data_IF_416020435552
#
_entry.id   IF_416020435552
#
_cell.length_a   1.000
_cell.length_b   1.000
_cell.length_c   1.000
_cell.angle_alpha   90.00
_cell.angle_beta   90.00
_cell.angle_gamma   90.00
#
_symmetry.space_group_name_H-M   'P 1'
#
loop_
_entity.id
_entity.type
_entity.pdbx_description
1 polymer ?
#
# COMPACT_ATOMS: atom_id res chain seq x y z
N UNK A 1 -71.68 8.85 -28.79
CA UNK A 1 -71.27 8.82 -27.71
C UNK A 1 -70.30 7.45 -27.48
N UNK A 2 -69.29 6.84 -28.61
CA UNK A 2 -68.68 6.17 -29.05
C UNK A 2 -67.14 6.61 -29.46
N UNK A 3 -66.85 7.64 -29.41
CA UNK A 3 -65.35 8.21 -29.65
C UNK A 3 -64.31 8.98 -28.67
N UNK A 4 -64.91 8.52 -27.40
CA UNK A 4 -64.17 9.22 -26.46
C UNK A 4 -63.26 8.24 -25.57
N UNK A 5 -63.03 7.07 -25.86
CA UNK A 5 -62.73 5.81 -24.90
C UNK A 5 -61.43 5.29 -25.81
N UNK A 6 -61.17 5.75 -26.83
CA UNK A 6 -59.99 5.36 -27.36
C UNK A 6 -58.57 6.14 -27.33
N UNK A 7 -58.74 7.32 -26.58
CA UNK A 7 -57.61 8.13 -26.28
C UNK A 7 -56.73 8.34 -25.11
N UNK A 8 -57.27 7.03 -24.13
CA UNK A 8 -56.64 6.85 -22.83
C UNK A 8 -56.10 5.94 -22.76
N UNK A 9 -55.37 4.95 -23.72
CA UNK A 9 -54.83 3.88 -23.53
C UNK A 9 -54.10 3.60 -24.66
N UNK A 10 -53.46 5.23 -24.98
CA UNK A 10 -51.89 5.20 -25.80
C UNK A 10 -51.02 5.76 -25.03
N UNK A 11 -51.25 6.19 -23.97
CA UNK A 11 -49.76 6.84 -22.74
C UNK A 11 -49.00 5.82 -21.83
N UNK A 12 -49.17 4.42 -21.27
CA UNK A 12 -48.24 3.78 -20.89
C UNK A 12 -47.74 2.91 -21.00
N UNK A 13 -47.69 3.01 -23.16
CA UNK A 13 -46.60 1.82 -22.91
C UNK A 13 -44.81 2.66 -23.38
N UNK A 14 -44.62 3.56 -23.34
CA UNK A 14 -43.55 4.07 -23.27
C UNK A 14 -42.62 4.36 -22.52
N UNK A 15 -42.90 4.75 -20.94
CA UNK A 15 -42.27 4.26 -19.72
C UNK A 15 -41.87 3.63 -19.20
N UNK A 16 -42.02 2.09 -19.27
CA UNK A 16 -41.72 0.80 -18.36
C UNK A 16 -40.26 0.67 -18.98
N UNK A 17 -39.79 0.43 -20.34
CA UNK A 17 -38.62 0.68 -20.34
C UNK A 17 -37.37 1.50 -19.88
N UNK A 18 -37.75 3.04 -19.63
CA UNK A 18 -36.61 3.81 -19.50
C UNK A 18 -36.61 3.56 -18.16
N UNK A 19 -37.70 3.24 -16.74
CA UNK A 19 -37.71 2.80 -15.43
C UNK A 19 -36.41 1.48 -15.05
N UNK A 20 -36.81 0.27 -16.45
CA UNK A 20 -35.90 -0.58 -16.04
C UNK A 20 -34.14 -0.64 -16.38
N UNK A 21 -33.98 0.55 -17.13
CA UNK A 21 -32.19 0.62 -17.53
C UNK A 21 -31.87 1.37 -16.21
N UNK A 22 -32.33 2.02 -15.34
CA UNK A 22 -31.85 2.85 -14.21
C UNK A 22 -30.81 1.73 -13.47
N UNK A 23 -31.82 0.62 -13.09
CA UNK A 23 -31.88 -0.15 -11.93
C UNK A 23 -30.29 -1.32 -12.42
N UNK A 24 -29.69 -1.55 -13.64
CA UNK A 24 -28.69 -1.98 -13.71
C UNK A 24 -27.12 -1.04 -13.79
N UNK A 25 -26.96 0.31 -13.07
CA UNK A 25 -25.97 1.14 -12.43
C UNK A 25 -25.03 0.13 -11.68
N UNK A 26 -24.47 -0.47 -11.77
CA UNK A 26 -23.56 -1.62 -10.99
C UNK A 26 -23.17 -0.07 -9.89
N UNK A 27 -22.68 0.20 -8.90
CA UNK A 27 -21.74 1.20 -8.58
C UNK A 27 -20.11 0.73 -8.81
N UNK A 28 -19.85 1.36 -10.20
CA UNK A 28 -18.28 1.55 -10.37
C UNK A 28 -17.69 1.44 -9.26
N UNK A 29 -17.27 0.36 -8.34
CA UNK A 29 -15.99 0.21 -7.88
C UNK A 29 -15.04 1.39 -7.65
N UNK A 30 -14.64 2.27 -7.32
CA UNK A 30 -13.43 3.12 -8.16
C UNK A 30 -12.93 2.22 -7.88
N UNK A 31 -11.63 2.24 -8.76
CA UNK A 31 -10.40 1.29 -8.97
C UNK A 31 -9.33 1.86 -7.99
N UNK A 32 -9.02 0.93 -7.52
CA UNK A 32 -8.10 1.58 -5.98
C UNK A 32 -6.63 1.46 -6.73
N UNK A 33 -6.69 3.48 -6.42
CA UNK A 33 -5.44 4.06 -7.11
C UNK A 33 -4.34 3.55 -6.01
N UNK A 34 -3.27 2.85 -6.19
CA UNK A 34 -2.48 2.47 -5.41
C UNK A 34 -0.90 2.83 -5.38
N UNK A 35 -0.24 3.47 -4.81
CA UNK A 35 0.79 4.06 -4.68
C UNK A 35 1.78 3.33 -3.60
N UNK A 36 3.17 2.82 -4.75
CA UNK A 36 4.42 2.03 -3.60
C UNK A 36 5.28 2.90 -3.57
N UNK A 37 5.79 3.23 -2.02
CA UNK A 37 7.00 3.63 -2.39
C UNK A 37 8.30 3.05 -1.61
N UNK A 38 9.38 2.72 -1.95
CA UNK A 38 10.19 1.85 -1.98
C UNK A 38 11.72 2.56 -1.85
N UNK A 39 12.36 2.84 -0.39
CA UNK A 39 13.04 2.87 -0.05
C UNK A 39 13.79 2.18 0.16
N UNK A 40 15.52 2.84 -0.67
CA UNK A 40 16.53 2.03 -0.28
C UNK A 40 17.33 2.32 0.89
N UNK A 41 18.76 1.37 1.66
CA UNK A 41 19.30 1.89 2.74
C UNK A 41 20.17 3.02 2.77
N UNK A 42 21.66 3.20 3.21
CA UNK A 42 22.42 4.03 3.26
C UNK A 42 23.26 4.45 2.04
N UNK A 43 22.89 3.48 1.13
CA UNK A 43 23.49 3.40 -0.32
C UNK A 43 22.43 2.91 -1.47
N UNK A 44 22.68 3.51 -2.33
CA UNK A 44 21.51 3.27 -3.90
C UNK A 44 22.01 2.23 -4.34
N UNK A 45 23.37 1.12 -3.43
CA UNK A 45 23.27 -0.50 -4.59
C UNK A 45 23.27 -1.15 -3.28
N UNK A 46 23.19 -1.03 -2.24
CA UNK A 46 22.79 -2.25 -1.31
C UNK A 46 21.72 -2.50 -0.85
N UNK A 47 20.56 -2.07 -2.01
CA UNK A 47 19.31 -2.89 -1.47
C UNK A 47 18.84 -3.44 -3.28
N UNK A 48 18.83 -4.39 -3.21
CA UNK A 48 19.30 -5.28 -4.59
C UNK A 48 17.53 -5.58 -5.03
N UNK A 49 17.29 -6.04 -4.22
CA UNK A 49 15.86 -6.67 -3.81
C UNK A 49 14.73 -5.89 -3.55
N UNK A 50 15.11 -4.61 -3.82
CA UNK A 50 14.06 -3.21 -3.54
C UNK A 50 14.15 -3.00 -4.83
N UNK A 51 15.27 -2.69 -5.57
CA UNK A 51 15.59 -2.10 -7.03
C UNK A 51 14.48 -3.78 -8.19
N UNK A 52 14.57 -5.38 -7.57
CA UNK A 52 13.91 -6.39 -8.52
C UNK A 52 12.32 -5.49 -7.95
N UNK A 53 12.17 -5.74 -6.63
CA UNK A 53 10.36 -5.25 -6.66
C UNK A 53 9.75 -3.83 -7.20
N UNK A 54 11.08 -3.49 -7.50
CA UNK A 54 10.53 -1.39 -8.70
C UNK A 54 10.18 -2.64 -9.87
N UNK A 55 11.23 -3.04 -10.35
CA UNK A 55 10.81 -3.96 -11.66
C UNK A 55 10.06 -4.61 -12.04
N UNK A 56 9.46 -5.45 -10.99
CA UNK A 56 8.59 -6.09 -10.92
C UNK A 56 7.22 -5.55 -10.98
N UNK A 57 7.02 -4.72 -10.16
CA UNK A 57 6.38 -3.57 -9.84
C UNK A 57 5.58 -2.66 -10.93
N UNK A 58 6.41 -1.92 -11.67
CA UNK A 58 6.53 -1.52 -12.60
C UNK A 58 5.79 -2.13 -13.97
N UNK A 59 6.52 -3.71 -14.11
CA UNK A 59 5.95 -4.46 -15.37
C UNK A 59 4.67 -4.92 -14.84
N UNK A 60 3.95 -4.55 -13.83
CA UNK A 60 2.46 -5.38 -13.44
C UNK A 60 1.62 -3.90 -13.77
N UNK A 61 2.83 -2.22 -14.18
CA UNK A 61 1.39 -1.45 -14.07
C UNK A 61 1.08 -1.03 -12.71
N UNK A 62 1.68 -1.16 -11.60
CA UNK A 62 1.95 -0.62 -10.53
C UNK A 62 2.48 0.98 -10.19
N UNK A 63 1.96 1.98 -9.82
CA UNK A 63 2.89 3.45 -9.27
C UNK A 63 3.62 3.37 -8.72
N UNK A 64 4.89 3.22 -8.81
CA UNK A 64 6.33 3.12 -7.97
C UNK A 64 7.02 4.28 -7.85
N UNK A 65 7.67 4.84 -6.46
CA UNK A 65 8.48 5.74 -6.60
C UNK A 65 9.65 4.87 -5.99
N UNK A 66 11.05 4.78 -6.02
CA UNK A 66 11.99 4.44 -5.80
C UNK A 66 13.07 5.48 -5.11
N UNK A 67 13.34 5.36 -3.73
CA UNK A 67 14.06 6.58 -3.67
C UNK A 67 15.15 6.22 -2.83
N UNK A 68 16.13 6.88 -2.57
CA UNK A 68 17.02 6.93 -1.11
C UNK A 68 16.44 7.29 0.01
N UNK A 69 16.60 6.62 1.31
CA UNK A 69 16.07 6.85 2.72
C UNK A 69 15.79 8.52 3.18
N UNK A 70 17.06 8.92 2.37
CA UNK A 70 17.20 10.25 3.15
C UNK A 70 15.75 10.91 2.27
N UNK A 71 15.19 10.62 1.32
CA UNK A 71 14.16 11.22 0.44
C UNK A 71 12.78 11.56 0.94
N UNK A 72 12.64 10.36 2.21
CA UNK A 72 11.38 10.13 3.02
C UNK A 72 10.62 11.24 3.70
N UNK A 73 11.56 12.44 3.94
CA UNK A 73 10.29 13.50 4.61
C UNK A 73 9.38 14.07 2.73
N UNK A 74 10.47 14.27 1.53
CA UNK A 74 10.17 15.16 0.50
C UNK A 74 8.86 13.67 0.21
N UNK A 75 9.21 12.46 0.35
CA UNK A 75 7.84 11.70 -0.23
C UNK A 75 6.65 11.31 0.35
N UNK A 76 6.67 11.78 1.64
CA UNK A 76 5.89 12.00 2.85
C UNK A 76 4.56 13.00 2.16
N UNK A 77 5.14 14.25 1.89
CA UNK A 77 4.94 15.19 1.77
C UNK A 77 4.11 15.03 0.10
N UNK A 78 4.63 14.42 -0.50
CA UNK A 78 4.03 14.16 -1.71
C UNK A 78 2.65 12.78 -1.66
N UNK A 79 3.23 11.68 -0.72
CA UNK A 79 1.44 11.01 -0.62
C UNK A 79 0.65 11.17 -0.10
N UNK A 80 0.76 12.30 1.44
CA UNK A 80 -0.03 13.18 1.92
C UNK A 80 -0.68 13.88 0.99
N UNK A 81 -0.08 15.18 -0.23
CA UNK A 81 -1.12 15.58 -0.70
C UNK A 81 -1.66 14.47 -2.21
N UNK A 82 -1.28 13.89 -2.67
CA UNK A 82 -1.87 12.77 -3.67
C UNK A 82 -2.82 11.97 -2.88
N UNK A 83 -2.74 11.53 -1.43
CA UNK A 83 -4.19 10.78 -0.83
C UNK A 83 -4.97 11.73 -0.44
N UNK A 84 -4.96 13.20 -0.30
CA UNK A 84 -5.74 14.02 0.14
C UNK A 84 -6.37 14.96 -1.21
N UNK A 85 -5.97 14.84 -2.24
CA UNK A 85 -6.58 15.31 -3.45
C UNK A 85 -7.40 13.91 -4.21
N UNK A 86 -7.61 12.57 -3.67
CA UNK A 86 -7.80 11.72 -4.07
C UNK A 86 -7.33 10.82 -5.48
N UNK A 87 -5.95 11.86 -5.62
CA UNK A 87 -5.29 10.81 -6.83
C UNK A 87 -4.28 9.54 -6.64
N UNK A 88 -4.22 9.20 -5.13
CA UNK A 88 -3.58 8.04 -4.32
C UNK A 88 -5.22 7.76 -3.86
N UNK A 89 -5.63 6.53 -3.60
CA UNK A 89 -6.48 6.07 -2.10
C UNK A 89 -5.66 4.75 -1.52
N UNK A 90 -4.58 4.17 -1.92
CA UNK A 90 -3.71 3.32 -1.05
C UNK A 90 -2.78 3.71 -1.06
N UNK A 91 -1.80 3.37 0.46
CA UNK A 91 -0.30 3.72 0.40
C UNK A 91 0.48 2.28 1.06
N UNK A 92 1.64 2.07 -0.07
CA UNK A 92 2.54 1.16 0.64
C UNK A 92 3.86 1.49 0.66
N UNK A 93 4.36 1.31 2.06
CA UNK A 93 5.57 1.63 2.26
C UNK A 93 6.07 0.37 2.14
N UNK A 94 7.78 -0.03 1.64
CA UNK A 94 8.72 -0.86 1.45
C UNK A 94 10.24 -0.05 1.82
N UNK A 95 10.98 -0.63 2.70
CA UNK A 95 12.17 -0.34 3.00
C UNK A 95 12.83 -1.51 3.53
N UNK A 96 14.67 -1.16 2.98
CA UNK A 96 15.31 -1.87 3.63
C UNK A 96 16.63 -1.32 4.43
N UNK A 97 17.07 -1.84 5.55
CA UNK A 97 17.78 -1.30 6.47
C UNK A 97 17.35 0.09 6.65
N UNK A 98 17.92 1.26 6.93
CA UNK A 98 17.79 2.55 7.03
C UNK A 98 16.32 3.08 6.22
N UNK A 99 16.14 2.26 5.27
CA UNK A 99 14.84 2.97 4.09
C UNK A 99 13.72 2.06 5.32
N UNK A 100 13.94 1.21 5.95
CA UNK A 100 13.02 0.52 6.76
C UNK A 100 12.79 1.78 8.15
N UNK A 101 13.37 1.96 8.58
CA UNK A 101 13.30 3.57 9.69
C UNK A 101 12.26 4.44 8.75
N UNK A 102 12.72 4.72 7.33
CA UNK A 102 12.49 5.73 6.94
C UNK A 102 10.75 5.24 6.60
N UNK A 103 10.54 4.39 6.12
CA UNK A 103 8.80 3.86 5.76
C UNK A 103 8.21 4.08 7.11
N UNK A 104 9.06 3.85 8.61
CA UNK A 104 8.21 3.87 9.85
C UNK A 104 7.66 5.10 10.04
N UNK A 105 8.84 6.77 9.43
CA UNK A 105 8.70 7.37 9.71
C UNK A 105 7.66 8.94 8.70
N UNK A 106 7.87 8.13 7.14
CA UNK A 106 6.64 8.52 6.44
C UNK A 106 5.25 7.92 6.91
N UNK A 107 5.29 6.74 7.37
CA UNK A 107 3.95 6.53 8.23
C UNK A 107 3.45 7.13 9.25
N UNK A 108 4.59 7.83 10.52
CA UNK A 108 4.14 8.78 11.34
C UNK A 108 3.82 10.15 10.52
N UNK A 109 4.36 10.25 9.42
CA UNK A 109 3.87 12.06 8.81
C UNK A 109 2.22 11.66 8.62
N UNK A 110 2.26 10.81 7.77
CA UNK A 110 0.90 10.52 7.30
C UNK A 110 -0.31 9.92 8.46
N UNK A 111 0.18 9.91 10.05
CA UNK A 111 -0.74 9.51 10.90
C UNK A 111 -1.16 11.05 11.31
N UNK A 112 0.29 11.68 11.12
CA UNK A 112 -0.18 13.10 11.78
C UNK A 112 -0.97 14.28 11.08
N UNK A 113 -1.44 13.54 9.67
CA UNK A 113 -2.77 14.25 9.01
C UNK A 113 -3.66 13.50 8.85
N UNK A 114 -4.05 12.62 9.96
CA UNK A 114 -5.04 11.70 10.21
C UNK A 114 -5.42 10.74 8.89
N UNK A 115 -4.24 10.69 7.73
CA UNK A 115 -3.71 9.43 6.79
C UNK A 115 -3.27 7.96 7.04
N UNK A 116 -3.83 7.22 6.16
CA UNK A 116 -3.64 5.69 7.12
C UNK A 116 -2.64 4.80 5.84
N UNK A 117 -1.85 4.42 6.19
CA UNK A 117 -1.15 3.44 5.28
C UNK A 117 -1.70 1.59 5.54
N UNK A 118 -1.78 1.18 4.01
CA UNK A 118 -2.39 0.24 3.69
C UNK A 118 -1.04 -1.15 4.28
N UNK A 119 -0.20 -0.81 4.19
CA UNK A 119 1.30 -1.74 4.13
C UNK A 119 2.09 -1.56 4.47
N UNK A 120 3.22 -1.85 5.53
CA UNK A 120 4.69 -1.48 5.60
C UNK A 120 5.19 -2.92 5.18
N UNK A 121 6.13 -2.93 4.19
CA UNK A 121 7.07 -3.81 4.59
C UNK A 121 8.48 -3.72 5.23
N UNK A 122 9.55 -4.65 5.67
CA UNK A 122 10.29 -4.33 6.22
C UNK A 122 11.46 -5.00 5.91
N UNK A 123 12.98 -4.39 5.49
CA UNK A 123 13.81 -5.92 5.09
C UNK A 123 14.74 -5.39 6.25
N UNK A 124 15.14 -5.75 7.05
CA UNK A 124 16.88 -6.19 7.93
C UNK A 124 16.64 -4.72 8.81
N UNK A 125 15.77 -3.95 9.46
CA UNK A 125 15.69 -3.03 10.15
C UNK A 125 16.76 -3.09 10.71
N UNK A 126 18.23 -1.79 11.23
CA UNK A 126 18.66 -1.81 11.87
C UNK A 126 19.04 -0.82 13.23
N UNK A 127 17.37 0.01 13.09
CA UNK A 127 17.00 0.74 14.58
C UNK A 127 15.99 0.22 14.74
N UNK A 128 15.80 0.37 16.32
CA UNK A 128 14.51 -0.04 16.36
C UNK A 128 13.32 0.95 15.48
N UNK A 129 12.01 -0.08 15.76
CA UNK A 129 11.33 0.57 14.90
C UNK A 129 10.00 0.20 15.68
N UNK A 130 9.04 1.53 16.22
CA UNK A 130 8.30 1.54 17.15
C UNK A 130 6.26 1.99 15.80
N UNK A 131 6.04 0.93 15.12
CA UNK A 131 4.53 1.30 14.22
C UNK A 131 3.68 1.48 14.70
N UNK A 132 3.22 2.60 13.68
CA UNK A 132 2.27 3.80 14.37
C UNK A 132 1.01 3.28 14.19
N UNK A 133 -0.24 3.57 14.86
CA UNK A 133 -1.51 3.10 15.08
C UNK A 133 -2.45 3.15 13.68
N UNK A 134 -1.98 4.22 12.70
CA UNK A 134 -2.56 4.32 11.21
C UNK A 134 -2.22 3.14 10.13
N UNK A 135 -1.39 2.49 10.33
CA UNK A 135 -1.22 0.99 9.65
C UNK A 135 -1.64 0.26 9.75
N UNK A 136 -1.89 -0.56 8.77
CA UNK A 136 -2.87 -1.95 8.60
C UNK A 136 -2.68 -3.09 8.77
N UNK A 137 -1.20 -3.11 8.17
CA UNK A 137 -0.52 -4.21 8.32
C UNK A 137 0.48 -4.24 8.13
N UNK A 138 2.06 -4.76 8.69
CA UNK A 138 3.10 -4.55 9.45
C UNK A 138 3.87 -5.96 8.42
N UNK A 139 4.76 -6.32 7.98
CA UNK A 139 5.67 -7.30 7.47
C UNK A 139 7.44 -6.98 7.36
N UNK A 140 7.68 -7.46 9.31
CA UNK A 140 9.01 -7.12 9.05
C UNK A 140 10.01 -8.18 9.18
N UNK A 141 10.64 -8.73 7.92
CA UNK A 141 11.57 -9.68 8.34
C UNK A 141 13.04 -9.06 8.33
N UNK A 142 13.53 -9.95 9.62
CA UNK A 142 14.90 -9.66 10.25
C UNK A 142 16.10 -10.92 10.51
N UNK A 143 16.96 -10.42 10.85
CA UNK A 143 18.37 -11.77 10.95
C UNK A 143 18.06 -11.20 12.29
N UNK A 144 17.93 -12.16 13.05
CA UNK A 144 18.01 -12.26 14.85
C UNK A 144 19.83 -12.09 15.24
N UNK A 145 20.64 -13.24 13.87
CA UNK A 145 21.81 -13.26 14.10
C UNK A 145 22.53 -12.11 13.40
N UNK A 146 22.30 -10.92 13.01
CA UNK A 146 22.76 -10.21 12.81
C UNK A 146 22.77 -8.71 13.29
N UNK A 147 22.24 -6.96 12.31
CA UNK A 147 22.22 -6.20 12.79
C UNK A 147 20.56 -6.16 13.10
N UNK A 148 20.15 -6.94 11.80
CA UNK A 148 18.18 -6.73 11.98
C UNK A 148 17.61 -6.53 13.47
N UNK A 149 16.32 -5.94 13.46
CA UNK A 149 15.46 -5.77 14.57
C UNK A 149 13.98 -6.28 14.65
N UNK A 150 13.32 -6.71 15.69
CA UNK A 150 12.43 -7.43 15.06
C UNK A 150 11.39 -5.58 15.31
N UNK A 151 10.26 -5.65 14.85
CA UNK A 151 9.65 -3.89 14.43
C UNK A 151 9.28 -4.39 16.22
N UNK A 152 8.24 -3.13 16.81
CA UNK A 152 7.47 -2.78 18.09
C UNK A 152 6.04 -2.36 17.73
N UNK A 153 4.81 -2.66 17.84
CA UNK A 153 3.63 -1.75 18.04
C UNK A 153 3.60 -0.76 19.16
N UNK A 154 2.92 0.39 18.55
CA UNK A 154 2.84 1.27 19.41
C UNK A 154 1.71 1.24 20.18
N UNK A 155 1.20 1.95 21.71
CA UNK A 155 0.65 1.84 22.33
C UNK A 155 -0.95 1.30 22.29
N UNK A 156 -1.29 2.32 20.86
CA UNK A 156 -2.44 2.44 19.87
C UNK A 156 -2.57 1.98 18.75
N UNK A 157 -1.70 0.30 18.29
CA UNK A 157 -1.58 0.05 17.09
C UNK A 157 -2.78 -0.84 17.29
N UNK A 158 -3.74 -0.97 16.53
CA UNK A 158 -4.51 -2.05 16.01
C UNK A 158 -4.95 -2.81 14.81
N UNK A 159 -3.50 -2.59 13.91
CA UNK A 159 -2.99 -3.56 12.45
C UNK A 159 -2.27 -4.48 12.95
N UNK A 160 -2.12 -5.71 12.04
CA UNK A 160 -1.40 -6.96 11.81
C UNK A 160 -0.20 -6.33 12.04
N UNK A 161 0.61 -6.69 13.07
CA UNK A 161 1.95 -6.85 12.75
C UNK A 161 2.47 -8.36 13.18
N UNK A 162 3.16 -8.74 11.84
CA UNK A 162 4.54 -9.76 11.54
C UNK A 162 6.07 -10.06 11.69
N UNK A 163 6.50 -10.17 12.32
CA UNK A 163 8.07 -10.12 12.65
C UNK A 163 8.14 -11.53 11.95
N UNK A 164 8.91 -11.63 10.78
CA UNK A 164 9.50 -13.03 10.57
C UNK A 164 11.32 -13.16 10.97
N UNK A 165 11.25 -13.88 11.95
CA UNK A 165 13.14 -14.04 12.02
C UNK A 165 13.60 -14.97 10.76
N UNK A 166 14.73 -14.48 10.25
CA UNK A 166 15.33 -15.28 8.86
C UNK A 166 16.91 -15.37 9.56
N UNK A 167 17.31 -15.30 11.07
CA UNK A 167 18.11 -15.61 11.74
C UNK A 167 18.69 -16.90 11.40
N UNK A 168 18.02 -17.60 11.26
CA UNK A 168 18.51 -19.17 10.72
C UNK A 168 18.89 -19.32 9.53
N UNK A 169 18.77 -18.58 8.79
CA UNK A 169 19.13 -18.90 7.17
C UNK A 169 20.44 -18.44 6.58
N UNK A 170 20.68 -18.75 5.72
CA UNK A 170 22.13 -18.31 5.16
C UNK A 170 22.04 -16.77 4.51
N UNK A 171 21.02 -16.05 4.61
CA UNK A 171 21.18 -14.76 4.14
C UNK A 171 21.81 -13.90 5.12
N UNK A 172 22.53 -12.85 4.94
CA UNK A 172 22.86 -11.65 5.64
C UNK A 172 21.98 -10.24 4.92
N UNK A 173 22.32 -9.19 5.27
CA UNK A 173 21.88 -8.03 5.38
C UNK A 173 21.64 -7.84 4.29
N UNK A 174 22.41 -7.65 3.41
CA UNK A 174 21.76 -7.28 1.85
C UNK A 174 21.07 -8.46 0.76
N UNK A 175 21.34 -9.24 1.21
CA UNK A 175 21.19 -10.68 0.40
C UNK A 175 19.92 -11.12 1.23
N UNK A 176 19.26 -11.06 1.79
CA UNK A 176 17.77 -10.84 2.52
C UNK A 176 16.98 -10.01 1.61
N UNK A 177 17.11 -9.29 1.22
CA UNK A 177 16.53 -8.61 0.36
C UNK A 177 16.00 -9.17 -0.89
N UNK A 178 16.96 -9.82 -1.59
CA UNK A 178 16.99 -11.29 -2.89
C UNK A 178 16.06 -12.12 -2.59
N UNK A 179 16.35 -12.56 -1.10
CA UNK A 179 15.93 -13.60 -0.88
C UNK A 179 14.05 -14.33 -1.32
N UNK A 180 14.26 -15.38 -2.08
CA UNK A 180 12.91 -15.36 -2.92
C UNK A 180 11.64 -15.40 -1.61
N UNK A 181 11.43 -16.35 -0.97
CA UNK A 181 10.64 -16.24 -0.20
C UNK A 181 9.86 -14.16 0.75
N UNK A 182 11.37 -13.91 0.71
CA UNK A 182 10.75 -12.40 1.28
C UNK A 182 10.38 -11.49 -0.17
N UNK A 183 10.32 -11.64 -1.53
CA UNK A 183 10.34 -11.22 -2.57
C UNK A 183 9.27 -11.48 -2.63
N UNK A 184 8.83 -13.31 -3.13
CA UNK A 184 7.50 -13.34 -2.81
C UNK A 184 5.82 -12.59 -2.34
N UNK A 185 6.72 -13.34 -1.19
CA UNK A 185 5.59 -12.48 -0.21
C UNK A 185 5.31 -11.37 -0.18
N UNK A 186 6.71 -10.43 -0.22
CA UNK A 186 6.39 -8.75 -0.52
C UNK A 186 5.57 -8.63 -1.48
N UNK A 187 5.27 -9.29 -2.58
CA UNK A 187 5.26 -9.21 -3.89
C UNK A 187 3.79 -9.29 -3.79
N UNK A 188 3.12 -10.12 -3.16
CA UNK A 188 1.77 -10.77 -2.68
C UNK A 188 1.29 -9.63 -2.03
N UNK A 189 1.89 -9.87 -0.83
CA UNK A 189 1.19 -8.44 0.11
C UNK A 189 0.96 -6.94 -0.37
N UNK A 190 2.19 -6.63 -0.74
CA UNK A 190 1.88 -5.38 -2.17
C UNK A 190 0.91 -5.40 -3.26
N UNK A 191 0.48 -6.34 -3.81
CA UNK A 191 -0.38 -6.73 -4.30
C UNK A 191 -1.87 -6.62 -3.91
N UNK A 192 -2.23 -7.31 -3.31
CA UNK A 192 -3.16 -7.40 -2.56
C UNK A 192 -3.82 -5.99 -1.17
N UNK A 193 -2.66 -5.20 -1.23
CA UNK A 193 -3.15 -4.24 -0.23
C UNK A 193 -3.64 -3.31 -0.75
N UNK A 194 -5.07 -2.84 -0.32
CA UNK A 194 -5.80 -2.02 -0.67
C UNK A 194 -6.95 -1.07 0.26
N UNK A 195 -6.19 -1.29 1.45
CA UNK A 195 -7.09 -0.39 2.41
C UNK A 195 -6.95 1.46 1.96
N UNK A 196 -7.58 1.64 2.18
CA UNK A 196 -7.74 3.69 1.79
C UNK A 196 -6.71 4.18 2.93
N UNK A 197 -6.54 5.12 2.21
CA UNK A 197 -5.46 6.19 2.86
C UNK A 197 -6.28 6.83 3.81
N UNK A 198 -7.38 7.25 3.34
CA UNK A 198 -8.25 8.21 3.98
C UNK A 198 -9.21 8.08 4.77
#
# INVERSE_FOLDING_TARGET
MLSFIRAILRFSAACLPFLLMMLLASPATAAVHKKVYLLRGLTNVLSPGIDQLNDELQRRGVDVTIANHAFSEALAREAIEDCKSGKVSSIVLVGHSLGASAAVSMAEQLRQTGLHVALIVTMDPVMKLVVPDNVHLVRNYYLSSGVGVAAERSGHFHGTLQNVDMGKSDYGHVSLTTAPAVQNQAMHDILAANSSCR
#
